data_IF_672395024420
#
_entry.id   IF_672395024420
#
_cell.length_a   1.000
_cell.length_b   1.000
_cell.length_c   1.000
_cell.angle_alpha   90.00
_cell.angle_beta   90.00
_cell.angle_gamma   90.00
#
_symmetry.space_group_name_H-M   'P 1'
#
loop_
_entity.id
_entity.type
_entity.pdbx_description
1 polymer ?
#
# COMPACT_ATOMS: atom_id res chain seq x y z
N UNK A 1 -4.17 3.93 -14.93
CA UNK A 1 -5.02 4.91 -14.14
C UNK A 1 -6.26 4.39 -13.38
N UNK A 2 -5.75 3.60 -11.97
CA UNK A 2 -6.21 2.80 -10.96
C UNK A 2 -8.10 3.26 -11.03
N UNK A 3 -9.01 2.50 -11.29
CA UNK A 3 -10.40 2.66 -10.70
C UNK A 3 -11.10 2.19 -9.33
N UNK A 4 -12.03 2.80 -9.05
CA UNK A 4 -12.19 2.27 -7.39
C UNK A 4 -13.23 1.02 -8.13
N UNK A 5 -12.89 0.24 -7.21
CA UNK A 5 -13.80 -1.28 -7.30
C UNK A 5 -15.32 -0.93 -6.73
N UNK A 6 -15.37 -0.28 -5.83
CA UNK A 6 -16.77 0.88 -5.49
C UNK A 6 -17.26 1.04 -6.65
N UNK A 7 -17.31 2.35 -7.00
CA UNK A 7 -18.19 3.54 -8.04
C UNK A 7 -17.59 3.66 -9.55
N UNK A 8 -16.54 3.19 -9.60
CA UNK A 8 -15.93 2.65 -11.38
C UNK A 8 -14.55 4.40 -11.55
N UNK A 9 -14.85 4.91 -10.33
CA UNK A 9 -14.33 6.63 -10.94
C UNK A 9 -12.50 5.95 -11.06
N UNK A 10 -12.22 7.23 -11.06
CA UNK A 10 -10.51 7.41 -10.93
C UNK A 10 -10.14 7.57 -9.59
N UNK A 11 -8.94 6.45 -9.68
CA UNK A 11 -8.16 6.66 -7.83
C UNK A 11 -7.21 7.82 -7.92
N UNK A 12 -6.71 8.38 -7.05
CA UNK A 12 -5.52 9.19 -6.70
C UNK A 12 -4.30 7.87 -6.10
N UNK A 13 -3.42 7.62 -6.70
CA UNK A 13 -2.62 6.51 -6.21
C UNK A 13 -1.40 7.28 -5.77
N UNK A 14 -0.64 6.03 -5.22
CA UNK A 14 1.20 6.71 -4.92
C UNK A 14 0.93 7.10 -3.63
N UNK A 15 -0.11 7.12 -3.12
CA UNK A 15 0.10 7.79 -1.81
C UNK A 15 0.99 6.53 -0.62
N UNK A 16 1.62 6.98 0.72
CA UNK A 16 1.58 6.07 1.52
C UNK A 16 0.82 6.23 2.75
N UNK A 17 1.22 5.29 3.71
CA UNK A 17 0.70 5.13 4.72
C UNK A 17 1.60 6.12 5.70
N UNK A 18 1.05 6.62 6.46
CA UNK A 18 2.05 7.28 8.35
C UNK A 18 0.90 7.55 9.45
N UNK A 19 1.88 7.20 9.98
CA UNK A 19 1.55 7.95 11.50
C UNK A 19 1.45 9.40 11.52
N UNK A 20 0.62 10.23 12.00
CA UNK A 20 0.27 11.29 12.61
C UNK A 20 1.45 11.81 13.29
N UNK A 21 1.99 13.07 13.04
CA UNK A 21 3.68 13.38 14.11
C UNK A 21 4.59 12.46 13.58
N UNK A 22 4.58 11.11 13.11
CA UNK A 22 5.47 10.43 13.20
C UNK A 22 6.33 10.74 11.81
N UNK A 23 7.75 10.18 11.88
CA UNK A 23 8.14 10.39 10.45
C UNK A 23 8.64 8.91 9.99
N UNK A 24 7.66 7.77 10.52
CA UNK A 24 7.87 6.21 10.11
C UNK A 24 6.95 6.10 9.12
N UNK A 25 7.27 4.69 7.86
CA UNK A 25 6.27 4.30 7.00
C UNK A 25 5.91 2.98 7.28
N UNK A 26 4.67 2.22 7.00
CA UNK A 26 4.35 1.05 7.09
C UNK A 26 4.87 -0.04 5.84
N UNK A 27 5.68 -0.87 6.16
CA UNK A 27 6.20 -1.83 5.63
C UNK A 27 5.32 -3.11 5.35
N UNK A 28 4.97 -4.17 4.36
CA UNK A 28 5.18 -5.35 4.12
C UNK A 28 6.66 -5.87 4.93
N UNK A 29 6.17 -7.12 5.35
CA UNK A 29 8.17 -7.69 5.43
C UNK A 29 7.38 -9.56 5.47
N UNK A 30 8.25 -10.38 5.45
CA UNK A 30 8.41 -11.73 5.70
C UNK A 30 9.57 -11.91 6.79
N UNK A 31 8.69 -12.48 8.10
CA UNK A 31 9.29 -13.35 8.80
C UNK A 31 10.15 -14.49 8.53
N UNK A 32 11.38 -15.11 8.35
CA UNK A 32 11.53 -16.14 8.51
C UNK A 32 12.28 -16.55 9.98
N UNK A 33 12.94 -17.50 10.09
CA UNK A 33 13.21 -18.11 11.52
C UNK A 33 14.46 -17.01 11.80
N UNK A 34 15.36 -16.86 11.22
CA UNK A 34 16.61 -15.57 11.55
C UNK A 34 16.66 -14.53 10.80
N UNK A 35 15.42 -14.08 9.82
CA UNK A 35 15.80 -12.81 9.03
C UNK A 35 14.38 -12.46 8.70
N UNK A 36 14.08 -11.12 8.95
CA UNK A 36 13.08 -10.41 8.73
C UNK A 36 13.56 -10.14 7.02
N UNK A 37 12.92 -9.82 6.10
CA UNK A 37 13.06 -8.75 5.05
C UNK A 37 11.67 -8.51 4.58
N UNK A 38 11.66 -7.39 4.53
CA UNK A 38 10.90 -6.01 4.01
C UNK A 38 10.76 -6.37 2.51
N UNK A 39 9.72 -6.87 1.95
CA UNK A 39 9.08 -6.51 0.38
C UNK A 39 8.70 -5.26 -0.28
N UNK A 40 8.38 -4.36 0.40
CA UNK A 40 7.87 -2.70 -0.28
C UNK A 40 7.35 -2.15 1.21
N UNK A 41 7.26 -0.69 0.84
CA UNK A 41 6.09 0.32 1.26
C UNK A 41 4.74 -0.15 1.10
N UNK A 42 4.03 -0.19 1.76
CA UNK A 42 2.39 -0.27 2.00
C UNK A 42 2.06 1.14 0.87
N UNK A 43 1.36 0.88 -0.32
CA UNK A 43 0.77 1.91 -1.57
C UNK A 43 -0.60 1.92 -0.81
N UNK A 44 -0.92 3.55 -0.89
CA UNK A 44 -2.49 3.36 -1.28
C UNK A 44 -2.60 4.19 -2.46
N UNK A 45 -3.99 3.70 -2.75
CA UNK A 45 -4.69 4.56 -3.41
C UNK A 45 -6.71 5.44 -2.78
N UNK A 46 -6.70 6.35 -2.88
CA UNK A 46 -8.17 7.06 -2.32
C UNK A 46 -8.94 7.20 -3.83
N UNK A 47 -9.99 6.68 -3.50
CA UNK A 47 -11.26 7.37 -4.56
C UNK A 47 -11.52 8.65 -4.02
N UNK A 48 -11.42 9.82 -4.89
CA UNK A 48 -12.10 10.81 -4.03
C UNK A 48 -13.45 11.33 -4.36
N UNK A 49 -13.88 10.58 -5.19
CA UNK A 49 -15.89 10.53 -4.98
C UNK A 49 -16.67 9.91 -3.83
N UNK A 50 -16.14 8.27 -3.11
CA UNK A 50 -16.43 7.28 -2.06
C UNK A 50 -15.62 7.12 -1.25
N UNK A 51 -14.61 8.03 -1.11
CA UNK A 51 -13.59 7.73 0.05
C UNK A 51 -12.88 6.18 0.10
N UNK A 52 -13.15 5.27 -1.10
CA UNK A 52 -13.00 3.90 -0.95
C UNK A 52 -11.13 3.83 -1.35
N UNK A 53 -10.90 3.74 0.03
CA UNK A 53 -9.35 3.52 0.19
C UNK A 53 -8.54 1.97 -0.09
N UNK A 54 -7.99 1.68 -1.07
CA UNK A 54 -6.90 0.29 -1.55
C UNK A 54 -5.66 0.70 -0.71
N UNK A 55 -5.24 -0.38 -0.01
CA UNK A 55 -3.97 -0.67 0.19
C UNK A 55 -3.04 -1.51 -0.69
N UNK A 56 -2.11 -1.30 -1.34
CA UNK A 56 -1.37 -2.81 -1.74
C UNK A 56 -0.20 -2.18 -1.80
N UNK A 57 0.73 -3.51 -2.75
CA UNK A 57 2.31 -3.22 -3.18
C UNK A 57 1.92 -2.84 -4.45
N UNK A 58 3.12 -2.13 -4.66
CA UNK A 58 3.64 -1.67 -6.40
C UNK A 58 4.80 -2.89 -6.54
N UNK A 59 5.60 -3.06 -6.13
CA UNK A 59 6.66 -3.89 -5.98
C UNK A 59 6.29 -5.62 -5.44
N UNK A 60 6.29 -6.07 -6.32
CA UNK A 60 5.83 -7.72 -6.13
C UNK A 60 7.21 -8.95 -6.09
N UNK A 61 8.24 -8.38 -6.08
CA UNK A 61 9.37 -9.50 -6.90
C UNK A 61 10.05 -10.27 -5.53
N UNK A 62 9.70 -9.62 -4.44
CA UNK A 62 10.14 -10.17 -3.04
C UNK A 62 8.93 -10.91 -2.30
N UNK A 63 8.07 -10.40 -3.11
CA UNK A 63 6.86 -11.92 -2.68
C UNK A 63 7.01 -12.90 -3.14
N UNK A 64 7.27 -14.07 -2.46
CA UNK A 64 7.71 -15.31 -2.35
C UNK A 64 6.35 -16.28 -2.33
N UNK A 65 6.17 -16.79 -2.58
CA UNK A 65 5.18 -18.10 -2.36
C UNK A 65 5.20 -18.82 -0.80
#
# INVERSE_FOLDING_TARGET
MRKCVKCGKAMVSDLRLKVNGGGYGIVVRVDEKQKATIIDDVKVAVCQECGYTEMYLEDLTNLKD
#
